data_IF_516529023939
#
_entry.id   IF_516529023939
#
_cell.length_a   1.000
_cell.length_b   1.000
_cell.length_c   1.000
_cell.angle_alpha   90.00
_cell.angle_beta   90.00
_cell.angle_gamma   90.00
#
_symmetry.space_group_name_H-M   'P 1'
#
loop_
_entity.id
_entity.type
_entity.pdbx_description
1 polymer ?
#
# COMPACT_ATOMS: atom_id res chain seq x y z
N UNK A 1 49.48 -32.16 -22.57
CA UNK A 1 49.40 -31.05 -24.29
C UNK A 1 47.95 -30.70 -23.75
N UNK A 2 47.89 -29.02 -23.37
CA UNK A 2 47.21 -28.20 -25.05
C UNK A 2 46.00 -27.81 -24.90
N UNK A 3 45.38 -27.03 -24.31
CA UNK A 3 44.73 -25.61 -24.47
C UNK A 3 42.87 -26.63 -24.72
N UNK A 4 42.50 -26.23 -23.89
CA UNK A 4 41.69 -24.16 -24.35
C UNK A 4 40.65 -24.50 -25.38
N UNK A 5 39.41 -24.05 -25.51
CA UNK A 5 38.51 -23.49 -25.55
C UNK A 5 37.20 -23.49 -25.31
N UNK A 6 36.98 -22.42 -24.53
CA UNK A 6 35.96 -21.15 -25.12
C UNK A 6 34.76 -21.57 -24.77
N UNK A 7 33.51 -21.26 -23.80
CA UNK A 7 33.01 -20.09 -23.09
C UNK A 7 31.78 -19.63 -23.80
N UNK A 8 30.76 -19.14 -22.88
CA UNK A 8 29.36 -18.51 -23.30
C UNK A 8 28.37 -19.42 -23.39
N UNK A 9 27.61 -19.74 -21.92
CA UNK A 9 26.34 -19.55 -22.27
C UNK A 9 26.15 -18.50 -20.80
N UNK A 10 25.50 -17.12 -21.29
CA UNK A 10 25.19 -16.71 -20.87
C UNK A 10 24.49 -16.70 -19.05
N UNK A 11 24.80 -15.97 -18.40
CA UNK A 11 24.12 -15.91 -16.67
C UNK A 11 23.30 -15.14 -16.89
N UNK A 12 21.95 -15.06 -16.63
CA UNK A 12 20.97 -13.49 -16.65
C UNK A 12 21.83 -12.88 -15.49
N UNK A 13 21.93 -11.41 -16.36
CA UNK A 13 22.66 -10.50 -15.44
C UNK A 13 21.56 -10.25 -14.25
N UNK A 14 21.39 -10.44 -12.87
CA UNK A 14 20.51 -10.07 -12.27
C UNK A 14 21.14 -10.92 -10.93
N UNK A 15 22.37 -10.95 -10.64
CA UNK A 15 22.83 -11.41 -9.37
C UNK A 15 24.02 -10.12 -9.36
N UNK A 16 23.95 -8.80 -8.63
CA UNK A 16 24.74 -8.02 -7.58
C UNK A 16 24.42 -6.80 -7.08
N UNK A 17 23.36 -7.05 -6.27
CA UNK A 17 24.21 -5.43 -5.47
C UNK A 17 23.05 -5.58 -4.31
N UNK A 18 23.03 -6.29 -3.60
CA UNK A 18 22.93 -6.68 -2.40
C UNK A 18 23.88 -5.31 -1.19
N UNK A 19 23.83 -4.74 -1.37
CA UNK A 19 24.24 -3.18 -0.66
C UNK A 19 23.51 -4.16 0.69
N UNK A 20 23.64 -4.79 1.81
CA UNK A 20 23.20 -4.53 2.96
C UNK A 20 23.39 -3.22 3.19
N UNK A 21 22.91 -2.51 3.37
CA UNK A 21 22.44 -1.87 3.93
C UNK A 21 21.54 -2.32 5.07
N UNK A 22 21.83 -2.91 5.98
CA UNK A 22 21.53 -3.07 7.60
C UNK A 22 21.60 -1.79 8.21
N UNK A 23 20.51 -0.99 7.90
CA UNK A 23 20.16 0.08 8.59
C UNK A 23 19.55 -0.48 9.90
N UNK A 24 19.83 -0.68 11.22
CA UNK A 24 19.38 -1.16 12.15
C UNK A 24 17.97 -0.35 11.90
N UNK A 25 17.15 -1.22 11.83
CA UNK A 25 16.02 -1.19 12.38
C UNK A 25 15.71 -1.21 13.64
N UNK A 26 15.49 0.15 14.65
CA UNK A 26 14.87 0.46 15.11
C UNK A 26 13.59 -0.95 16.06
N UNK A 27 13.78 -1.48 17.17
CA UNK A 27 12.75 -2.28 17.20
C UNK A 27 11.13 -2.64 17.28
N UNK A 28 10.89 -0.95 16.90
CA UNK A 28 9.58 -0.47 17.08
C UNK A 28 9.12 0.24 15.45
N UNK A 29 9.58 -0.14 14.47
CA UNK A 29 8.92 -0.36 13.10
C UNK A 29 7.49 -0.96 13.42
N UNK A 30 6.25 -0.09 13.78
CA UNK A 30 5.21 -0.66 13.80
C UNK A 30 4.65 -0.48 12.53
N UNK A 31 4.48 -2.04 12.01
CA UNK A 31 3.21 -1.62 10.85
C UNK A 31 2.61 -2.36 10.87
N UNK A 32 1.50 -1.22 10.88
CA UNK A 32 0.15 -1.12 10.56
C UNK A 32 -0.30 -1.83 9.24
N UNK A 33 -0.89 -3.03 9.36
CA UNK A 33 -1.61 -4.08 8.36
C UNK A 33 -3.50 -3.61 9.37
N UNK A 34 -4.23 -3.50 8.46
CA UNK A 34 -6.00 -3.55 8.09
C UNK A 34 -6.26 -4.65 7.18
N UNK A 35 -7.04 -5.13 7.41
CA UNK A 35 -8.05 -5.89 6.64
C UNK A 35 -9.37 -5.74 6.51
N UNK A 36 -9.81 -4.53 5.22
CA UNK A 36 -11.05 -4.53 5.45
C UNK A 36 -12.03 -4.64 4.37
N UNK A 37 -11.25 -6.23 3.58
CA UNK A 37 -11.90 -6.92 3.06
C UNK A 37 -11.81 -8.13 2.81
N UNK A 38 -12.19 -9.23 2.95
CA UNK A 38 -11.50 -10.45 2.95
C UNK A 38 -12.52 -11.88 2.31
N UNK A 39 -12.89 -11.94 1.37
CA UNK A 39 -13.30 -13.00 0.82
C UNK A 39 -13.41 -14.36 1.37
N UNK A 40 -12.28 -14.73 1.61
CA UNK A 40 -11.54 -15.96 2.47
C UNK A 40 -11.53 -16.47 3.86
N UNK A 41 -11.65 -14.86 4.65
CA UNK A 41 -12.02 -14.52 5.56
C UNK A 41 -13.80 -14.44 6.12
N UNK A 42 -14.20 -14.18 5.08
CA UNK A 42 -15.83 -13.41 4.91
C UNK A 42 -15.50 -11.91 5.89
N UNK A 43 -14.38 -11.30 5.78
CA UNK A 43 -14.33 -10.01 6.33
C UNK A 43 -15.00 -8.97 5.53
N UNK A 44 -16.02 -8.37 6.12
CA UNK A 44 -16.49 -6.80 4.96
C UNK A 44 -17.08 -5.66 6.44
N UNK A 45 -15.79 -4.13 6.29
CA UNK A 45 -15.85 -3.69 7.05
C UNK A 45 -16.49 -2.61 6.39
N UNK A 46 -17.61 -2.29 6.19
CA UNK A 46 -18.50 -1.27 5.83
C UNK A 46 -17.80 0.17 6.49
N UNK A 47 -17.07 0.86 7.43
CA UNK A 47 -16.91 2.20 7.60
C UNK A 47 -15.68 1.95 8.44
N UNK A 48 -14.96 2.44 8.46
CA UNK A 48 -13.24 2.48 8.80
C UNK A 48 -12.64 3.17 8.66
N UNK A 49 -11.85 4.16 9.75
CA UNK A 49 -10.79 5.35 9.34
C UNK A 49 -9.87 5.31 10.22
N UNK A 50 -8.84 5.53 10.37
CA UNK A 50 -7.49 6.03 11.06
C UNK A 50 -6.97 7.07 10.68
N UNK A 51 -6.14 8.10 11.65
CA UNK A 51 -5.86 9.44 11.42
C UNK A 51 -4.35 9.38 11.97
N UNK A 52 -3.87 10.87 11.70
CA UNK A 52 -2.19 10.99 12.63
C UNK A 52 -2.18 11.54 13.70
N UNK A 53 -3.99 11.42 14.56
CA UNK A 53 -3.76 11.54 16.05
C UNK A 53 -4.73 10.28 16.64
N UNK A 54 -4.93 9.24 15.86
CA UNK A 54 -4.85 7.79 16.13
C UNK A 54 -3.15 7.11 16.63
N UNK A 55 -3.01 7.49 15.31
CA UNK A 55 -1.63 6.52 15.11
C UNK A 55 -0.26 7.38 15.01
N UNK A 56 0.16 7.89 16.37
CA UNK A 56 1.38 9.12 16.84
C UNK A 56 2.74 8.53 16.13
N UNK A 57 2.38 8.61 14.87
CA UNK A 57 3.39 8.46 14.08
C UNK A 57 4.76 9.28 14.41
N UNK A 58 6.36 9.47 14.43
CA UNK A 58 7.34 10.14 14.88
C UNK A 58 7.67 10.72 12.85
N UNK A 59 7.56 11.63 12.82
CA UNK A 59 8.49 11.95 11.64
C UNK A 59 7.42 11.74 10.31
N UNK A 60 6.36 12.02 10.54
CA UNK A 60 5.33 11.90 9.61
C UNK A 60 4.58 13.25 9.60
N UNK A 61 4.01 13.69 8.13
CA UNK A 61 3.32 15.12 8.71
C UNK A 61 2.04 14.70 9.33
N UNK A 62 1.56 16.01 10.32
CA UNK A 62 0.43 15.80 10.73
C UNK A 62 -0.84 16.26 9.22
N UNK A 63 -1.57 15.71 9.62
CA UNK A 63 -2.98 15.79 9.23
C UNK A 63 -3.48 14.60 7.89
N UNK A 64 -2.81 13.75 7.99
CA UNK A 64 -2.86 12.68 7.17
C UNK A 64 -4.31 11.51 7.53
N UNK A 65 -4.82 11.33 6.48
CA UNK A 65 -5.85 10.03 7.10
C UNK A 65 -6.65 9.24 5.96
N UNK A 66 -6.77 8.32 6.25
CA UNK A 66 -7.50 6.60 5.53
C UNK A 66 -8.85 7.04 5.80
N UNK A 67 -9.64 6.70 5.30
CA UNK A 67 -10.56 6.39 5.61
C UNK A 67 -11.81 5.21 4.29
N UNK A 68 -12.24 4.55 4.34
CA UNK A 68 -13.32 3.71 3.99
C UNK A 68 -14.71 3.66 4.35
N UNK A 69 -15.71 4.01 3.46
CA UNK A 69 -17.11 4.45 3.46
C UNK A 69 -17.92 3.46 2.67
N UNK A 70 -19.34 2.68 2.76
CA UNK A 70 -20.30 2.25 2.11
C UNK A 70 -20.67 3.41 1.58
N UNK A 71 -20.81 3.95 0.57
CA UNK A 71 -22.05 5.01 -0.36
C UNK A 71 -23.18 4.25 0.32
N UNK A 72 -24.12 4.85 0.40
CA UNK A 72 -25.68 4.38 0.21
C UNK A 72 -26.75 5.69 -0.30
N UNK A 73 -27.48 4.90 -1.25
CA UNK A 73 -28.67 5.48 -1.59
C UNK A 73 -28.13 6.38 -3.37
N UNK A 74 -29.31 6.48 -3.92
CA UNK A 74 -28.98 6.28 -5.86
C UNK A 74 -28.23 5.39 -6.20
N UNK A 75 -28.09 6.22 -7.11
CA UNK A 75 -26.97 5.23 -8.59
C UNK A 75 -25.12 4.53 -8.04
N UNK A 76 -25.22 5.12 -7.04
CA UNK A 76 -23.93 4.66 -6.21
C UNK A 76 -24.43 3.82 -5.08
N UNK A 77 -25.64 3.29 -4.78
CA UNK A 77 -25.68 2.37 -3.62
C UNK A 77 -24.42 0.99 -3.78
N UNK A 78 -24.17 1.13 -2.37
CA UNK A 78 -23.25 -0.37 -2.61
C UNK A 78 -21.81 0.00 -2.83
N UNK A 79 -21.11 1.19 -3.33
CA UNK A 79 -20.18 1.09 -4.06
C UNK A 79 -19.32 1.47 -2.59
N UNK A 80 -18.39 0.84 -2.42
CA UNK A 80 -17.27 1.33 -1.57
C UNK A 80 -16.17 1.97 -2.18
N UNK A 81 -16.09 3.05 -0.93
CA UNK A 81 -14.86 4.31 -1.15
C UNK A 81 -14.09 4.25 -0.19
N UNK A 82 -12.92 4.24 -0.95
CA UNK A 82 -11.71 4.83 0.33
C UNK A 82 -10.78 6.07 -0.09
N UNK A 83 -10.82 6.83 0.53
CA UNK A 83 -10.19 7.81 0.67
C UNK A 83 -8.74 7.91 1.64
N UNK A 84 -7.39 8.31 0.92
CA UNK A 84 -6.01 8.42 1.35
C UNK A 84 -5.91 9.85 1.38
N UNK A 85 -5.53 10.49 2.25
CA UNK A 85 -5.22 11.97 2.24
C UNK A 85 -3.77 12.20 3.17
N UNK A 86 -2.71 13.07 2.39
CA UNK A 86 -1.26 13.31 3.23
C UNK A 86 -1.19 14.59 3.68
N UNK A 87 -2.64 15.30 3.68
CA UNK A 87 -2.91 16.63 3.77
C UNK A 87 -2.21 17.73 2.70
N UNK A 88 -1.81 17.13 1.61
CA UNK A 88 -1.33 17.15 0.25
C UNK A 88 -2.19 16.98 -0.47
N UNK A 89 -2.16 15.85 -0.96
CA UNK A 89 -2.53 14.88 -1.93
C UNK A 89 -3.68 14.06 -1.19
N UNK A 90 -4.96 14.16 -2.02
CA UNK A 90 -6.17 13.36 -1.54
C UNK A 90 -6.17 12.39 -2.64
N UNK A 91 -6.62 11.04 -2.38
CA UNK A 91 -6.64 9.76 -3.69
C UNK A 91 -7.68 9.11 -3.09
N UNK A 92 -8.99 9.12 -4.32
CA UNK A 92 -9.82 8.56 -4.10
C UNK A 92 -10.07 7.23 -4.82
N UNK A 93 -10.25 6.14 -3.88
CA UNK A 93 -10.34 4.53 -4.82
C UNK A 93 -11.62 3.85 -4.69
N UNK A 94 -12.01 3.25 -5.07
CA UNK A 94 -13.38 2.50 -5.64
C UNK A 94 -13.26 0.84 -5.79
N UNK A 95 -12.99 0.40 -4.55
CA UNK A 95 -12.68 -0.82 -4.55
C UNK A 95 -13.59 -1.70 -5.34
N UNK A 96 -14.92 -1.75 -5.17
CA UNK A 96 -15.60 -2.36 -5.73
C UNK A 96 -15.99 -2.31 -7.40
N UNK A 97 -14.91 -1.38 -7.81
CA UNK A 97 -15.12 -1.23 -9.29
C UNK A 97 -13.54 -1.88 -10.00
N UNK A 98 -13.51 -2.54 -9.11
CA UNK A 98 -11.80 -3.40 -9.23
C UNK A 98 -10.70 -2.33 -8.99
N UNK A 99 -10.68 -1.68 -7.78
CA UNK A 99 -9.75 -1.36 -6.98
C UNK A 99 -9.54 0.40 -7.89
N UNK A 100 -10.65 0.47 -9.28
CA UNK A 100 -10.40 1.83 -9.45
C UNK A 100 -10.30 3.06 -9.11
N UNK A 101 -8.87 4.27 -9.44
CA UNK A 101 -8.60 5.29 -8.49
C UNK A 101 -10.24 6.07 -9.40
N UNK A 102 -10.49 6.79 -8.61
CA UNK A 102 -12.34 7.43 -9.04
C UNK A 102 -11.32 8.91 -9.10
N UNK A 103 -10.62 9.65 -8.34
CA UNK A 103 -10.07 10.97 -8.40
C UNK A 103 -8.99 10.98 -7.90
N UNK A 104 -7.88 12.25 -7.78
CA UNK A 104 -7.18 12.47 -7.38
C UNK A 104 -7.04 14.32 -7.25
N UNK A 105 -7.25 14.68 -5.78
CA UNK A 105 -6.88 16.04 -5.91
C UNK A 105 -5.80 16.55 -5.06
N UNK A 106 -5.02 17.87 -5.09
CA UNK A 106 -4.14 18.68 -4.45
C UNK A 106 -4.76 19.46 -3.38
#
# INVERSE_FOLDING_TARGET
ERLSRIATHLQPAWSAATHATTECASDDDVLLSKVLTSTAKNIYVEEWSIDSDELKLTGVSKGWKVEKRRLKGGLQDGIDEIVASNGTITITVHPTKGMGVHSVTM
#
